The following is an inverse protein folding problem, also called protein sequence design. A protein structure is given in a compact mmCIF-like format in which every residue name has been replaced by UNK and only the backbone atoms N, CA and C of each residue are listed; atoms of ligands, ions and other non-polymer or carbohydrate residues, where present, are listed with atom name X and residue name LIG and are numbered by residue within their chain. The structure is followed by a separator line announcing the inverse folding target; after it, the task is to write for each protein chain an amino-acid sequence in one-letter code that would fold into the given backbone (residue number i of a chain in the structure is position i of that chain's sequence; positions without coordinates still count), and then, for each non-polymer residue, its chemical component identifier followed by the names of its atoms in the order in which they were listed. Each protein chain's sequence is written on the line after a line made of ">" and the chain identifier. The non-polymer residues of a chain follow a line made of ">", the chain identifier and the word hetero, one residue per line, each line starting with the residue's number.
data_IF_462060579625
#
_entry.id   IF_462060579625
#
_cell.length_a   1.000
_cell.length_b   1.000
_cell.length_c   1.000
_cell.angle_alpha   90.00
_cell.angle_beta   90.00
_cell.angle_gamma   90.00
#
_symmetry.space_group_name_H-M   'P 1'
#
loop_
_entity.id
_entity.type
_entity.pdbx_description
1 polymer ?
#
# COMPACT_ATOMS: atom_id res chain seq x y z
N UNK A 1 -32.34 -11.11 2.54
CA UNK A 1 -31.61 -9.81 1.58
C UNK A 1 -30.91 -8.95 2.35
N UNK A 2 -31.19 -8.86 3.53
CA UNK A 2 -30.32 -7.88 4.26
C UNK A 2 -28.96 -8.40 5.11
N UNK A 3 -29.55 -9.74 5.80
CA UNK A 3 -28.18 -10.72 5.89
C UNK A 3 -26.94 -10.85 4.84
N UNK A 4 -27.32 -10.80 3.45
CA UNK A 4 -25.91 -11.31 2.67
C UNK A 4 -25.08 -10.11 2.83
N UNK A 5 -26.14 -8.42 2.19
CA UNK A 5 -24.88 -7.46 2.20
C UNK A 5 -24.51 -7.45 3.17
N UNK A 6 -25.23 -7.24 4.71
CA UNK A 6 -24.36 -7.66 5.76
C UNK A 6 -23.11 -7.99 5.64
N UNK A 7 -23.02 -9.25 5.53
CA UNK A 7 -21.87 -10.22 5.16
C UNK A 7 -20.53 -9.91 3.85
N UNK A 8 -21.06 -9.44 2.72
CA UNK A 8 -20.43 -8.71 2.13
C UNK A 8 -19.43 -7.47 2.12
N UNK A 9 -20.50 -6.84 2.83
CA UNK A 9 -19.81 -5.36 3.90
C UNK A 9 -18.69 -6.09 4.69
N UNK A 10 -19.16 -6.56 5.76
CA UNK A 10 -17.95 -7.27 6.46
C UNK A 10 -16.82 -7.57 5.83
N UNK A 11 -16.98 -8.44 4.89
CA UNK A 11 -15.75 -9.35 4.09
C UNK A 11 -15.00 -8.12 2.96
N UNK A 12 -15.49 -7.10 2.88
CA UNK A 12 -15.07 -5.54 2.07
C UNK A 12 -14.63 -4.85 3.02
N UNK A 13 -15.02 -4.64 4.61
CA UNK A 13 -13.95 -4.28 5.62
C UNK A 13 -13.31 -4.95 6.42
N UNK A 14 -13.24 -6.42 5.94
CA UNK A 14 -11.98 -7.26 6.33
C UNK A 14 -11.00 -7.35 5.66
N UNK A 15 -11.02 -6.98 4.22
CA UNK A 15 -10.11 -7.50 3.23
C UNK A 15 -9.46 -5.71 2.78
N UNK A 16 -10.41 -4.39 3.56
CA UNK A 16 -9.87 -3.12 3.61
C UNK A 16 -8.20 -3.39 4.67
N UNK A 17 -7.40 -3.17 3.88
CA UNK A 17 -5.96 -2.72 4.18
C UNK A 17 -6.11 -2.06 5.41
N UNK A 18 -5.78 -2.29 6.47
CA UNK A 18 -5.57 -1.15 7.39
C UNK A 18 -4.69 0.22 7.28
N UNK A 19 -4.84 1.12 6.38
CA UNK A 19 -4.22 2.35 5.74
C UNK A 19 -4.28 3.33 6.92
N UNK A 20 -5.08 3.55 7.82
CA UNK A 20 -4.81 4.24 9.07
C UNK A 20 -3.45 3.61 10.14
N UNK A 21 -3.51 2.87 10.15
CA UNK A 21 -2.41 1.96 10.74
C UNK A 21 -1.20 1.96 10.43
N UNK A 22 -0.65 1.72 8.44
CA UNK A 22 -0.03 2.04 7.74
C UNK A 22 0.26 3.07 7.56
N UNK A 23 -0.21 4.23 7.49
CA UNK A 23 -0.24 5.48 7.23
C UNK A 23 0.98 6.16 8.93
N UNK A 24 0.27 5.62 10.18
CA UNK A 24 0.92 6.08 11.19
C UNK A 24 2.09 5.39 11.59
N UNK A 25 2.40 4.27 11.09
CA UNK A 25 3.62 3.54 11.28
C UNK A 25 4.73 3.93 10.02
N UNK A 26 4.24 4.70 8.89
CA UNK A 26 4.76 5.00 7.52
C UNK A 26 5.49 6.55 8.40
N UNK A 27 4.41 7.23 8.76
CA UNK A 27 4.90 8.67 9.43
C UNK A 27 5.99 8.70 10.14
N UNK A 28 5.52 7.52 11.22
CA UNK A 28 6.81 7.09 12.25
C UNK A 28 8.50 7.49 12.20
N UNK A 29 8.03 6.56 10.54
CA UNK A 29 9.47 6.10 9.92
C UNK A 29 10.07 7.36 9.25
N UNK A 30 9.29 7.97 8.80
CA UNK A 30 9.36 9.14 7.96
C UNK A 30 8.81 10.56 8.24
N UNK A 31 8.83 11.88 9.06
CA UNK A 31 8.37 12.66 9.24
C UNK A 31 8.11 13.02 8.33
N UNK A 32 8.34 13.40 7.23
CA UNK A 32 8.19 14.66 6.50
C UNK A 32 6.61 13.95 5.32
N UNK A 33 6.13 13.09 5.51
CA UNK A 33 5.04 12.77 4.95
C UNK A 33 4.41 12.90 5.15
N UNK A 34 3.09 13.66 3.86
CA UNK A 34 2.64 14.29 4.11
C UNK A 34 1.04 13.51 3.80
N UNK A 35 1.00 12.81 2.43
CA UNK A 35 0.11 11.82 2.29
C UNK A 35 0.46 10.96 1.60
N UNK A 36 -0.16 9.74 2.41
CA UNK A 36 -0.15 8.06 1.68
C UNK A 36 -1.61 7.24 1.73
N UNK A 37 -0.57 7.04 0.35
CA UNK A 37 -2.10 6.32 -0.29
C UNK A 37 -2.02 4.68 -0.43
N UNK A 38 -2.81 4.09 -0.32
CA UNK A 38 -2.51 2.54 -0.29
C UNK A 38 -3.56 2.09 -0.92
N UNK A 39 -3.32 0.80 -2.52
CA UNK A 39 -4.22 0.47 -3.08
C UNK A 39 -3.52 -1.21 -3.43
N UNK A 40 -4.42 -2.06 -3.15
CA UNK A 40 -4.01 -3.33 -3.87
C UNK A 40 -4.67 -3.27 -5.36
N UNK A 41 -3.80 -3.95 -5.90
CA UNK A 41 -4.24 -4.02 -7.79
C UNK A 41 -3.58 -5.25 -8.02
N UNK A 42 -3.96 -5.67 -9.35
CA UNK A 42 -3.74 -6.81 -10.08
C UNK A 42 -2.52 -6.06 -11.65
N UNK A 43 -1.53 -6.64 -11.77
CA UNK A 43 -0.34 -6.32 -12.85
C UNK A 43 -0.50 -7.74 -13.58
N UNK A 44 -0.77 -7.87 -14.88
CA UNK A 44 -1.37 -8.74 -15.91
C UNK A 44 0.08 -8.22 -16.79
N UNK A 45 0.98 -9.40 -16.48
CA UNK A 45 2.19 -9.70 -17.48
C UNK A 45 1.90 -10.15 -18.96
N UNK A 46 1.49 -9.27 -19.65
CA UNK A 46 1.51 -9.57 -21.30
C UNK A 46 2.13 -10.85 -21.73
N UNK A 47 3.39 -10.32 -21.57
CA UNK A 47 4.16 -11.69 -22.10
C UNK A 47 3.91 -13.45 -21.72
N UNK A 48 3.17 -13.34 -20.06
CA UNK A 48 2.62 -14.31 -19.73
C UNK A 48 1.48 -14.74 -19.48
N UNK A 49 0.54 -13.59 -19.77
CA UNK A 49 -0.73 -13.41 -19.25
C UNK A 49 -1.07 -14.15 -17.93
N UNK A 50 0.14 -13.78 -16.82
CA UNK A 50 0.00 -13.98 -15.41
C UNK A 50 -0.54 -12.62 -14.47
N UNK A 51 -1.31 -13.40 -13.97
CA UNK A 51 -2.08 -12.63 -13.03
C UNK A 51 -1.25 -12.02 -11.44
N UNK A 52 -0.59 -11.24 -11.28
CA UNK A 52 0.11 -10.98 -10.04
C UNK A 52 -0.52 -9.66 -9.50
N UNK A 53 -1.05 -9.98 -8.22
CA UNK A 53 -1.52 -9.32 -7.19
C UNK A 53 0.08 -7.92 -6.55
N UNK A 54 -0.32 -6.71 -7.08
CA UNK A 54 0.91 -5.87 -6.68
C UNK A 54 0.14 -5.26 -5.44
N UNK A 55 0.91 -4.14 -4.34
CA UNK A 55 0.61 -3.47 -3.66
C UNK A 55 1.21 -2.17 -4.22
N UNK A 56 0.07 -1.20 -4.54
CA UNK A 56 0.41 0.20 -4.85
C UNK A 56 0.69 1.05 -3.76
N UNK A 57 1.74 1.81 -3.80
CA UNK A 57 2.02 3.08 -2.53
C UNK A 57 2.47 4.11 -3.11
N UNK A 58 1.12 4.98 -3.10
CA UNK A 58 1.59 6.70 -3.40
C UNK A 58 1.53 7.19 -1.93
N UNK A 59 3.09 7.80 -1.96
CA UNK A 59 3.55 8.99 -0.64
C UNK A 59 4.03 9.99 -1.22
N UNK A 60 3.11 11.32 -0.69
CA UNK A 60 4.01 12.46 -1.11
C UNK A 60 4.65 13.29 0.26
N UNK A 61 5.52 13.52 0.17
CA UNK A 61 5.95 14.33 0.78
C UNK A 61 6.33 15.79 0.95
N UNK A 62 6.97 16.66 1.85
CA UNK A 62 7.13 18.18 2.02
C UNK A 62 8.35 18.48 1.77
N UNK A 63 9.17 17.57 1.03
CA UNK A 63 10.49 18.07 0.43
C UNK A 63 10.72 16.89 0.14
N UNK A 64 11.88 17.30 -1.10
CA UNK A 64 12.38 15.79 -1.79
C UNK A 64 13.30 14.98 -1.02
N UNK A 65 12.82 13.79 -0.49
CA UNK A 65 13.46 13.21 0.21
C UNK A 65 14.42 12.55 -0.44
N UNK A 66 15.95 12.11 0.12
CA UNK A 66 17.03 11.50 -0.08
C UNK A 66 16.40 10.09 -0.20
N UNK A 67 17.66 9.51 -1.53
CA UNK A 67 17.47 8.22 -1.89
C UNK A 67 17.23 6.95 -0.92
N UNK A 68 18.05 7.34 0.06
CA UNK A 68 17.95 6.22 1.34
C UNK A 68 16.78 6.31 2.22
N UNK A 69 15.88 7.24 1.96
CA UNK A 69 14.75 7.58 2.85
C UNK A 69 13.61 6.92 2.44
N UNK A 70 13.57 6.91 1.00
CA UNK A 70 13.17 6.13 0.28
C UNK A 70 13.12 4.84 0.41
N UNK A 71 14.62 3.96 0.22
CA UNK A 71 14.65 3.15 0.47
C UNK A 71 14.41 2.27 1.30
N UNK A 72 14.43 3.25 2.65
CA UNK A 72 14.09 2.51 3.79
C UNK A 72 12.49 2.33 4.13
N UNK A 73 11.72 3.26 3.46
CA UNK A 73 10.34 3.22 3.58
C UNK A 73 9.72 1.99 2.81
N UNK A 74 10.53 1.66 1.41
CA UNK A 74 10.25 0.98 0.25
C UNK A 74 10.61 -0.53 1.28
N UNK A 75 11.65 -0.68 2.03
CA UNK A 75 12.19 -2.01 2.51
C UNK A 75 10.98 -2.62 3.43
N UNK A 76 10.63 -1.19 4.49
CA UNK A 76 9.74 -1.37 5.68
C UNK A 76 8.76 -2.03 4.83
N UNK A 77 7.99 -0.76 4.12
CA UNK A 77 6.35 -1.31 3.29
C UNK A 77 6.76 -3.14 2.68
N UNK A 78 7.56 -3.58 2.05
CA UNK A 78 7.86 -4.65 1.76
C UNK A 78 8.01 -5.70 2.94
N UNK A 79 8.75 -5.73 4.29
CA UNK A 79 8.51 -6.20 5.42
C UNK A 79 7.06 -6.34 6.09
N UNK A 80 6.38 -5.37 6.26
CA UNK A 80 5.08 -5.08 6.85
C UNK A 80 3.85 -5.86 5.87
N UNK A 81 3.83 -5.61 4.58
CA UNK A 81 3.18 -6.01 3.62
C UNK A 81 3.01 -7.53 3.25
N UNK A 82 4.61 -8.43 3.54
CA UNK A 82 4.51 -9.40 3.03
C UNK A 82 4.24 -9.70 1.76
N UNK A 83 4.40 -8.36 1.14
CA UNK A 83 3.33 -8.71 -0.65
C UNK A 83 4.79 -8.58 -1.57
N UNK A 84 4.51 -9.67 -2.51
CA UNK A 84 5.68 -10.57 -3.27
C UNK A 84 6.09 -8.85 -4.43
N UNK A 85 5.50 -8.09 -4.21
CA UNK A 85 5.60 -6.87 -5.50
C UNK A 85 4.89 -5.60 -4.60
N UNK A 86 5.18 -4.95 -4.37
CA UNK A 86 5.24 -3.31 -3.65
C UNK A 86 6.04 -2.21 -4.61
N UNK A 87 5.02 -1.38 -5.16
CA UNK A 87 5.49 -0.13 -5.84
C UNK A 87 5.39 0.60 -5.20
N UNK A 88 6.33 2.18 -4.53
CA UNK A 88 6.44 3.16 -3.96
C UNK A 88 5.95 4.24 -5.09
N UNK A 89 5.27 5.17 -5.15
CA UNK A 89 5.17 6.27 -6.30
C UNK A 89 5.30 7.42 -5.08
N UNK A 90 6.25 8.67 -5.58
CA UNK A 90 6.37 9.50 -4.85
C UNK A 90 6.08 10.78 -5.68
N UNK A 91 5.68 11.87 -5.12
CA UNK A 91 5.24 13.28 -5.45
C UNK A 91 5.96 14.24 -4.79
#
# INVERSE_FOLDING_TARGET
>A
EADSLRRILQQLEAQRLPVDKIAAEARAIEPDLTSLSVAQTVEVQLDSMRQDTILLLYARFRKRQPRADLERLEAWLKARTGAPKVRLVVE
#
